data_IF_123451783631
#
_entry.id   IF_123451783631
#
_cell.length_a   1.000
_cell.length_b   1.000
_cell.length_c   1.000
_cell.angle_alpha   90.00
_cell.angle_beta   90.00
_cell.angle_gamma   90.00
#
_symmetry.space_group_name_H-M   'P 1'
#
loop_
_entity.id
_entity.type
_entity.pdbx_description
1 polymer ?
#
# COMPACT_ATOMS: atom_id res chain seq x y z
N UNK A 1 -1.88 -3.22 10.02
CA UNK A 1 -1.95 -4.40 9.88
C UNK A 1 -1.62 -5.07 10.82
N UNK A 2 -0.36 -4.77 11.26
CA UNK A 2 0.07 -5.89 12.38
C UNK A 2 -0.55 -5.84 14.24
N UNK A 3 -1.50 -4.42 14.21
CA UNK A 3 -2.17 -4.60 15.43
C UNK A 3 -3.65 -5.34 14.89
N UNK A 4 -4.30 -5.12 13.59
CA UNK A 4 -5.16 -6.54 13.44
C UNK A 4 -4.99 -8.15 13.76
N UNK A 5 -3.62 -8.08 12.76
CA UNK A 5 -3.05 -9.39 13.22
C UNK A 5 -2.92 -9.84 14.54
N UNK A 6 -2.67 -9.27 15.48
CA UNK A 6 -2.67 -9.16 16.74
C UNK A 6 -3.90 -8.80 17.87
N UNK A 7 -4.93 -9.12 16.84
CA UNK A 7 -6.28 -9.43 17.56
C UNK A 7 -7.16 -7.95 18.08
N UNK A 8 -6.65 -6.53 17.51
CA UNK A 8 -7.12 -5.14 17.29
C UNK A 8 -8.22 -5.40 16.48
N UNK A 9 -9.29 -4.70 16.96
CA UNK A 9 -10.58 -4.64 15.91
C UNK A 9 -10.24 -3.74 14.84
N UNK A 10 -10.24 -3.68 13.55
CA UNK A 10 -9.78 -2.52 12.49
C UNK A 10 -9.89 -1.27 12.83
N UNK A 11 -11.38 -1.16 13.43
CA UNK A 11 -11.61 0.39 13.84
C UNK A 11 -11.05 0.78 15.42
N UNK A 12 -10.54 0.17 16.12
CA UNK A 12 -9.67 0.39 16.96
C UNK A 12 -8.32 1.00 16.59
N UNK A 13 -7.58 0.62 15.47
CA UNK A 13 -6.34 0.55 15.23
C UNK A 13 -5.49 1.76 15.48
N UNK A 14 -6.10 2.85 14.96
CA UNK A 14 -5.79 4.60 15.11
C UNK A 14 -5.95 4.83 16.66
N UNK A 15 -6.59 4.39 17.38
CA UNK A 15 -6.69 4.49 18.56
C UNK A 15 -5.66 4.01 19.35
N UNK A 16 -5.51 2.82 19.58
CA UNK A 16 -4.32 2.46 19.48
C UNK A 16 -2.64 2.52 19.28
N UNK A 17 -2.99 3.17 17.89
CA UNK A 17 -1.47 3.47 17.39
C UNK A 17 -1.05 4.96 18.40
N UNK A 18 -2.10 5.46 18.80
CA UNK A 18 -1.66 6.91 19.09
C UNK A 18 -1.38 6.77 20.60
N UNK A 19 -1.37 5.80 21.07
CA UNK A 19 -0.54 5.64 22.08
C UNK A 19 1.21 4.75 22.09
N UNK A 20 2.31 5.36 22.84
CA UNK A 20 3.72 4.68 22.64
C UNK A 20 3.15 3.04 22.70
N UNK A 21 2.75 2.71 23.88
CA UNK A 21 2.65 1.38 24.27
C UNK A 21 2.19 0.10 22.84
N UNK A 22 0.91 1.16 22.25
CA UNK A 22 0.31 0.80 21.12
C UNK A 22 1.39 0.88 19.99
N UNK A 23 2.34 1.69 19.68
CA UNK A 23 3.12 1.60 18.87
C UNK A 23 4.08 0.54 19.01
N UNK A 24 4.62 -0.04 20.53
CA UNK A 24 5.47 -1.00 20.96
C UNK A 24 4.82 -2.12 20.32
N UNK A 25 3.99 -2.34 20.65
CA UNK A 25 2.62 -3.39 20.52
C UNK A 25 2.44 -4.17 19.07
N UNK A 26 2.83 -2.95 18.14
CA UNK A 26 2.31 -2.83 16.70
C UNK A 26 4.04 -4.02 16.20
N UNK A 27 5.18 -3.24 16.87
CA UNK A 27 6.78 -3.23 16.68
C UNK A 27 7.05 -4.96 17.02
N UNK A 28 6.05 -5.56 18.09
CA UNK A 28 6.60 -6.62 18.91
C UNK A 28 5.88 -7.53 18.28
N UNK A 29 4.71 -7.34 17.02
CA UNK A 29 4.09 -7.94 16.44
C UNK A 29 4.85 -8.28 14.71
N UNK A 30 5.71 -7.18 14.06
CA UNK A 30 6.70 -7.19 13.45
C UNK A 30 7.76 -7.77 13.44
N UNK A 31 8.34 -7.69 14.92
CA UNK A 31 9.59 -8.58 14.77
C UNK A 31 9.26 -10.23 15.14
N UNK A 32 7.80 -10.68 15.17
CA UNK A 32 7.90 -11.61 14.88
C UNK A 32 7.95 -12.36 13.49
N UNK A 33 7.82 -11.39 12.43
CA UNK A 33 8.30 -11.91 11.18
C UNK A 33 8.80 -11.53 10.39
N UNK A 34 9.99 -10.70 11.27
CA UNK A 34 10.64 -10.01 10.09
C UNK A 34 11.86 -11.16 9.87
N UNK A 35 12.55 -12.39 10.21
CA UNK A 35 13.28 -12.87 9.27
C UNK A 35 12.74 -13.64 8.27
N UNK A 36 11.27 -13.51 7.86
CA UNK A 36 10.82 -14.23 6.56
C UNK A 36 10.10 -12.42 6.01
N UNK A 37 10.37 -11.26 5.99
CA UNK A 37 10.34 -10.49 5.17
C UNK A 37 11.33 -9.54 4.34
N UNK A 38 10.96 -9.55 3.06
CA UNK A 38 11.97 -8.94 2.35
C UNK A 38 11.25 -7.43 2.22
N UNK A 39 11.88 -6.25 2.73
CA UNK A 39 11.76 -4.80 2.75
C UNK A 39 12.12 -4.32 0.99
N UNK A 40 11.28 -3.42 0.85
CA UNK A 40 11.41 -2.77 -0.70
C UNK A 40 11.05 -1.34 -0.64
N UNK A 41 11.74 -0.77 -1.64
CA UNK A 41 11.51 1.17 -1.04
C UNK A 41 10.94 1.30 -2.37
N UNK A 42 11.13 0.71 -3.58
CA UNK A 42 10.75 1.46 -5.09
C UNK A 42 9.24 0.41 -5.37
N UNK A 43 8.35 0.92 -5.74
CA UNK A 43 6.67 0.37 -6.06
C UNK A 43 6.71 -0.27 -7.29
N UNK A 44 7.93 -0.96 -7.88
CA UNK A 44 7.80 -1.83 -8.35
C UNK A 44 8.49 -3.05 -8.58
N UNK A 45 9.17 -2.85 -7.43
CA UNK A 45 9.78 -3.91 -6.70
C UNK A 45 8.73 -5.29 -6.28
N UNK A 46 7.77 -5.18 -5.40
CA UNK A 46 6.78 -5.75 -4.97
C UNK A 46 6.27 -7.18 -6.19
N UNK A 47 6.14 -6.36 -7.44
CA UNK A 47 5.38 -7.55 -8.30
C UNK A 47 6.58 -8.29 -8.80
N UNK A 48 7.72 -7.83 -8.85
CA UNK A 48 9.14 -8.77 -9.21
C UNK A 48 9.18 -10.04 -8.25
N UNK A 49 9.27 -9.39 -7.18
CA UNK A 49 9.59 -10.37 -6.04
C UNK A 49 8.37 -11.53 -6.01
N UNK A 50 7.42 -10.88 -6.36
CA UNK A 50 6.27 -11.84 -6.52
C UNK A 50 6.35 -12.97 -7.64
N UNK A 51 6.40 -12.10 -8.85
CA UNK A 51 6.71 -12.83 -10.27
C UNK A 51 8.02 -13.90 -10.31
N UNK A 52 8.78 -13.50 -9.56
CA UNK A 52 10.18 -14.61 -9.15
C UNK A 52 9.95 -15.84 -8.59
N UNK A 53 9.02 -15.64 -7.70
CA UNK A 53 8.81 -16.56 -6.54
C UNK A 53 9.62 -16.00 -5.47
N UNK A 54 10.20 -15.30 -5.16
CA UNK A 54 10.95 -15.08 -4.24
C UNK A 54 10.61 -14.26 -3.00
N UNK A 55 9.27 -14.37 -3.34
CA UNK A 55 7.92 -13.96 -2.03
C UNK A 55 6.71 -14.84 -2.57
N UNK A 56 5.92 -14.93 -1.58
CA UNK A 56 4.65 -15.99 -2.22
C UNK A 56 3.44 -14.77 -1.96
N UNK A 57 3.72 -14.02 -1.42
CA UNK A 57 2.97 -12.48 -1.29
C UNK A 57 3.57 -10.91 -0.39
N UNK A 58 3.00 -10.15 -1.52
CA UNK A 58 3.79 -8.69 -0.79
C UNK A 58 2.73 -7.68 -0.84
N UNK A 59 3.14 -6.26 -0.15
CA UNK A 59 1.93 -5.15 -0.02
C UNK A 59 2.76 -4.75 -1.67
N UNK A 60 1.46 -4.18 -2.56
CA UNK A 60 2.13 -3.57 -3.37
C UNK A 60 0.77 -2.61 -3.47
N UNK A 61 0.88 -1.58 -4.74
CA UNK A 61 -0.57 -0.76 -4.74
C UNK A 61 -1.33 -1.26 -5.77
N UNK A 62 -2.38 -1.43 -5.70
CA UNK A 62 -3.38 -2.01 -6.62
C UNK A 62 -3.41 -1.75 -8.09
N UNK A 63 -3.17 -0.30 -8.17
CA UNK A 63 -3.01 0.29 -9.90
C UNK A 63 -2.16 -0.48 -10.42
N UNK A 64 -1.06 -0.86 -10.01
CA UNK A 64 0.18 -1.81 -10.47
C UNK A 64 -0.11 -3.05 -10.65
N UNK A 65 -0.72 -4.05 -9.88
CA UNK A 65 -1.28 -4.97 -9.80
C UNK A 65 -2.36 -5.18 -10.99
N UNK A 66 -2.86 -4.08 -11.17
CA UNK A 66 -3.95 -4.11 -12.10
C UNK A 66 -3.20 -4.08 -13.49
N UNK A 67 -2.66 -3.25 -13.98
CA UNK A 67 -1.82 -3.17 -15.05
C UNK A 67 -0.97 -4.51 -15.18
N UNK A 68 0.11 -5.01 -14.42
CA UNK A 68 0.28 -6.23 -14.29
C UNK A 68 -0.53 -7.59 -14.95
N UNK A 69 -2.12 -7.96 -14.20
CA UNK A 69 -2.95 -8.49 -14.95
C UNK A 69 -3.32 -7.87 -16.14
N UNK A 70 -3.88 -7.17 -16.06
CA UNK A 70 -4.46 -6.81 -17.52
C UNK A 70 -3.49 -6.66 -18.81
N UNK A 71 -2.60 -6.00 -18.82
CA UNK A 71 -1.76 -5.72 -20.03
C UNK A 71 -0.34 -6.80 -20.03
N UNK A 72 0.17 -7.28 -18.88
CA UNK A 72 1.17 -8.47 -18.61
C UNK A 72 0.58 -9.79 -18.41
N UNK A 73 -0.49 -10.11 -18.01
CA UNK A 73 -0.91 -11.30 -18.35
C UNK A 73 -0.60 -11.94 -16.78
N UNK A 74 0.11 -11.59 -15.98
CA UNK A 74 0.45 -11.75 -14.81
C UNK A 74 -0.63 -12.36 -14.23
N UNK A 75 -0.57 -13.61 -13.31
CA UNK A 75 -1.16 -14.88 -12.38
C UNK A 75 -1.07 -14.24 -11.33
N UNK A 76 -1.81 -12.80 -10.99
CA UNK A 76 -2.01 -12.52 -9.60
C UNK A 76 -2.79 -12.33 -8.99
N UNK A 77 -3.36 -12.64 -7.56
CA UNK A 77 -4.75 -12.45 -6.95
C UNK A 77 -4.50 -11.15 -5.72
N UNK A 78 -5.16 -10.91 -5.55
CA UNK A 78 -5.65 -10.06 -4.71
C UNK A 78 -6.30 -10.06 -3.11
N UNK A 79 -5.79 -9.84 -2.19
CA UNK A 79 -5.81 -10.16 -0.37
C UNK A 79 -6.60 -8.59 -0.14
N UNK A 80 -7.76 -8.84 0.10
CA UNK A 80 -8.51 -7.17 0.66
C UNK A 80 -8.38 -7.12 2.01
N UNK A 81 -8.41 -8.31 2.11
CA UNK A 81 -8.08 -8.28 3.87
C UNK A 81 -7.26 -7.25 4.59
N UNK A 82 -7.46 -6.59 5.61
CA UNK A 82 -7.10 -5.76 6.45
C UNK A 82 -6.00 -4.95 5.53
N UNK A 83 -6.63 -4.33 4.40
CA UNK A 83 -6.28 -3.19 3.46
C UNK A 83 -5.56 -1.83 3.84
N UNK A 84 -4.82 -1.59 3.08
CA UNK A 84 -4.58 0.25 3.50
C UNK A 84 -5.49 1.55 2.47
N UNK A 85 -6.06 1.75 2.69
CA UNK A 85 -6.53 2.36 1.57
C UNK A 85 -5.62 4.00 2.25
N UNK A 86 -5.63 4.64 0.84
CA UNK A 86 -4.50 5.77 0.91
C UNK A 86 -5.65 6.58 -0.28
N UNK A 87 -5.62 7.96 -0.23
CA UNK A 87 -6.27 8.91 -0.81
C UNK A 87 -5.29 10.05 -1.57
N UNK A 88 -5.42 9.71 -3.08
CA UNK A 88 -4.38 10.75 -3.65
C UNK A 88 -5.12 11.72 -4.23
N UNK A 89 -4.04 12.89 -4.62
CA UNK A 89 -4.53 13.81 -5.07
C UNK A 89 -3.81 14.35 -6.28
N UNK A 90 -4.94 14.98 -7.15
CA UNK A 90 -3.93 15.59 -8.27
C UNK A 90 -4.24 17.28 -7.88
N UNK A 91 -3.01 18.34 -7.78
CA UNK A 91 -3.23 19.46 -7.13
C UNK A 91 -2.51 20.09 -8.71
N UNK A 92 -2.97 21.55 -7.96
CA UNK A 92 -2.29 22.34 -9.46
C UNK A 92 -1.16 23.68 -8.62
N UNK A 93 0.00 23.70 -8.92
CA UNK A 93 0.82 24.22 -8.13
C UNK A 93 0.43 25.53 -8.39
N UNK A 94 0.64 26.60 -7.06
CA UNK A 94 -0.16 27.94 -6.51
C UNK A 94 0.90 28.88 -7.61
N UNK A 95 0.18 29.89 -8.47
CA UNK A 95 0.91 30.39 -9.44
C UNK A 95 1.24 29.77 -11.04
N UNK A 96 1.10 28.35 -11.06
CA UNK A 96 0.66 28.09 -12.06
C UNK A 96 -0.03 29.19 -13.55
N UNK A 97 0.04 29.45 -14.47
CA UNK A 97 -0.20 29.88 -15.74
C UNK A 97 -0.76 28.99 -16.48
N UNK A 98 -0.86 27.35 -16.30
CA UNK A 98 -2.11 26.66 -17.08
C UNK A 98 -2.64 26.19 -16.24
N UNK A 99 -3.77 26.85 -15.36
CA UNK A 99 -4.67 26.38 -14.34
C UNK A 99 -6.03 25.45 -15.09
N UNK A 100 -6.26 26.29 -16.30
CA UNK A 100 -7.90 25.85 -17.32
C UNK A 100 -7.40 24.53 -17.77
N UNK A 101 -6.00 24.73 -18.40
CA UNK A 101 -5.76 23.19 -19.11
C UNK A 101 -5.45 22.15 -17.82
N UNK A 102 -4.65 22.54 -16.96
CA UNK A 102 -4.59 21.66 -15.35
C UNK A 102 -6.56 20.94 -15.52
N UNK A 103 -7.07 21.97 -15.30
CA UNK A 103 -8.62 21.25 -15.06
C UNK A 103 -9.49 20.50 -15.93
N UNK A 104 -9.07 20.67 -17.53
CA UNK A 104 -9.66 20.36 -18.07
C UNK A 104 -8.98 18.88 -18.22
N UNK A 105 -7.54 18.81 -18.26
CA UNK A 105 -6.46 17.24 -18.08
C UNK A 105 -7.72 16.33 -16.55
N UNK A 106 -7.54 17.37 -15.95
CA UNK A 106 -8.10 16.44 -14.56
C UNK A 106 -10.02 15.88 -14.57
N UNK A 107 -10.43 16.54 -15.67
CA UNK A 107 -11.86 15.89 -16.04
C UNK A 107 -11.87 14.60 -16.65
N UNK A 108 -10.72 14.28 -17.32
CA UNK A 108 -10.55 12.93 -18.21
C UNK A 108 -9.28 12.53 -17.55
N UNK A 109 -9.29 12.58 -16.62
CA UNK A 109 -8.17 11.53 -15.82
C UNK A 109 -8.62 10.34 -14.90
#
# INVERSE_FOLDING_TARGET
MALVADGVKARKVYDVMSTPEGIDRAFAKLDTIKDHVVFWSAGSKPLELVSSGEVVMSLAYNGRIGAAILSEGKNFEYIWDAQVLEQEYLVVIKGSKNVAEAKEFFAHA
#
